data_IF_502423419946
#
_entry.id   IF_502423419946
#
_cell.length_a   1.000
_cell.length_b   1.000
_cell.length_c   1.000
_cell.angle_alpha   90.00
_cell.angle_beta   90.00
_cell.angle_gamma   90.00
#
_symmetry.space_group_name_H-M   'P 1'
#
loop_
_entity.id
_entity.type
_entity.pdbx_description
1 polymer ?
#
# COMPACT_ATOMS: atom_id res chain seq x y z
N UNK A 1 -25.99 14.94 -6.48
CA UNK A 1 -26.08 14.70 -5.15
C UNK A 1 -24.85 14.21 -4.07
N UNK A 2 -24.96 14.63 -2.97
CA UNK A 2 -23.67 15.04 -2.05
C UNK A 2 -22.84 14.12 -2.33
N UNK A 3 -21.49 14.73 -3.01
CA UNK A 3 -20.00 13.67 -2.05
C UNK A 3 -19.80 14.05 -0.84
N UNK A 4 -19.98 12.76 0.08
CA UNK A 4 -19.64 12.68 1.18
C UNK A 4 -18.13 12.54 1.90
N UNK A 5 -17.16 13.22 1.10
CA UNK A 5 -15.89 12.89 1.08
C UNK A 5 -15.77 14.75 1.87
N UNK A 6 -14.55 15.08 2.94
CA UNK A 6 -14.31 16.32 2.97
C UNK A 6 -13.43 16.18 1.30
N UNK A 7 -14.04 17.51 0.77
CA UNK A 7 -12.43 17.59 -0.78
C UNK A 7 -11.18 17.99 -0.13
N UNK A 8 -10.58 16.83 -0.89
CA UNK A 8 -9.18 16.63 -0.87
C UNK A 8 -8.84 17.68 -1.19
N UNK A 9 -8.39 18.72 -0.84
CA UNK A 9 -7.67 19.70 -2.00
C UNK A 9 -6.12 19.34 -2.21
N UNK A 10 -5.40 18.58 -2.96
CA UNK A 10 -4.08 18.17 -3.47
C UNK A 10 -3.20 18.93 -3.09
N UNK A 11 -3.79 20.27 -3.63
CA UNK A 11 -2.81 21.56 -3.87
C UNK A 11 -2.42 21.64 -2.02
N UNK A 12 -3.63 22.03 -1.28
CA UNK A 12 -3.23 22.29 0.04
C UNK A 12 -1.83 21.32 0.79
N UNK A 13 -2.18 19.61 0.77
CA UNK A 13 -1.48 19.01 0.89
C UNK A 13 0.17 19.14 0.33
N UNK A 14 0.29 18.92 -1.02
CA UNK A 14 1.38 19.26 -1.78
C UNK A 14 1.98 20.58 -0.79
N UNK A 15 1.28 21.76 -0.54
CA UNK A 15 1.99 22.60 -0.27
C UNK A 15 2.34 22.30 1.37
N UNK A 16 1.38 21.67 2.11
CA UNK A 16 1.69 21.42 3.73
C UNK A 16 2.85 20.34 4.13
N UNK A 17 3.19 19.20 2.96
CA UNK A 17 4.10 18.36 2.88
C UNK A 17 5.53 18.61 2.53
N UNK A 18 5.73 19.64 1.81
CA UNK A 18 6.65 20.20 0.80
C UNK A 18 7.85 20.04 0.99
N UNK A 19 9.12 19.52 0.95
CA UNK A 19 10.01 18.94 1.45
C UNK A 19 9.71 18.04 2.64
N UNK A 20 9.61 17.62 3.32
CA UNK A 20 9.31 16.80 4.26
C UNK A 20 9.35 15.63 3.84
N UNK A 21 10.19 14.53 5.00
CA UNK A 21 10.49 13.11 4.56
C UNK A 21 9.00 12.43 4.87
N UNK A 22 8.98 10.92 4.20
CA UNK A 22 7.94 10.37 4.38
C UNK A 22 7.37 9.65 5.47
N UNK A 23 8.41 9.60 6.68
CA UNK A 23 8.21 9.14 8.04
C UNK A 23 7.48 11.17 8.50
N UNK A 24 7.98 11.76 8.41
CA UNK A 24 7.21 13.25 9.03
C UNK A 24 5.81 13.18 8.43
N UNK A 25 5.57 12.79 7.18
CA UNK A 25 4.34 13.34 6.59
C UNK A 25 3.61 12.08 7.11
N UNK A 26 4.30 10.62 6.89
CA UNK A 26 2.81 9.61 7.27
C UNK A 26 2.48 9.74 8.94
N UNK A 27 3.65 10.04 9.51
CA UNK A 27 3.36 10.36 11.03
C UNK A 27 1.90 11.41 11.35
N UNK A 28 2.30 12.60 10.58
CA UNK A 28 1.37 13.71 10.67
C UNK A 28 -0.21 13.02 10.42
N UNK A 29 0.02 12.60 8.96
CA UNK A 29 -1.18 11.94 8.63
C UNK A 29 -2.22 10.50 9.46
N UNK A 30 -1.77 10.01 10.10
CA UNK A 30 -1.94 9.28 11.53
C UNK A 30 -2.37 9.92 12.71
N UNK A 31 -1.56 11.04 12.85
CA UNK A 31 -2.21 12.13 14.46
C UNK A 31 -3.09 12.82 13.46
N UNK A 32 -2.64 13.73 12.73
CA UNK A 32 -4.34 14.55 11.77
C UNK A 32 -5.48 13.47 11.92
N UNK A 33 -5.33 12.37 11.51
CA UNK A 33 -6.76 11.71 11.20
C UNK A 33 -7.21 11.89 10.06
N UNK A 34 -6.45 12.23 8.58
CA UNK A 34 -6.82 12.93 7.91
C UNK A 34 -6.99 11.37 6.82
N UNK A 35 -6.85 10.37 7.01
CA UNK A 35 -7.52 9.27 6.38
C UNK A 35 -8.85 8.19 7.45
N UNK A 36 -9.00 9.28 8.13
CA UNK A 36 -10.41 8.88 9.30
C UNK A 36 -10.28 8.00 10.08
N UNK A 37 -11.47 7.63 11.05
CA UNK A 37 -10.73 7.27 12.43
C UNK A 37 -10.75 8.08 13.38
N UNK A 38 -12.33 9.14 13.31
CA UNK A 38 -12.11 10.46 14.44
C UNK A 38 -12.64 9.96 15.92
N UNK A 39 -13.30 8.73 15.45
CA UNK A 39 -13.70 7.97 16.76
C UNK A 39 -12.43 6.76 16.83
N UNK A 40 -12.13 6.57 16.06
CA UNK A 40 -10.49 5.52 16.40
C UNK A 40 -9.78 5.66 17.41
N UNK A 41 -9.67 5.15 18.87
CA UNK A 41 -8.93 5.15 19.56
C UNK A 41 -6.90 4.79 19.76
N UNK A 42 -6.95 4.09 18.22
CA UNK A 42 -5.45 4.53 17.54
C UNK A 42 -5.44 4.74 16.66
N UNK A 43 -4.44 4.35 15.96
CA UNK A 43 -4.21 4.63 14.68
C UNK A 43 -5.06 4.24 13.51
N UNK A 44 -5.43 4.54 12.58
CA UNK A 44 -6.81 4.00 11.91
C UNK A 44 -5.80 4.35 10.02
N UNK A 45 -5.60 3.32 9.11
CA UNK A 45 -5.06 2.97 7.61
C UNK A 45 -6.40 3.67 6.86
N UNK A 46 -7.60 4.19 6.95
CA UNK A 46 -8.41 4.29 6.45
C UNK A 46 -9.98 3.62 5.95
N UNK A 47 -10.65 4.02 5.23
CA UNK A 47 -11.41 3.14 4.64
C UNK A 47 -11.46 2.11 4.13
N UNK A 48 -10.62 2.02 2.78
CA UNK A 48 -10.06 1.16 2.19
C UNK A 48 -9.80 -0.05 2.61
N UNK A 49 -8.54 0.07 4.39
CA UNK A 49 -8.72 -0.80 4.86
C UNK A 49 -9.32 -1.58 6.14
N UNK A 50 -10.36 -0.87 6.20
CA UNK A 50 -11.27 -1.59 7.19
C UNK A 50 -12.86 -1.83 6.97
N UNK A 51 -13.30 -1.35 5.93
CA UNK A 51 -14.64 -1.57 4.75
C UNK A 51 -14.59 -3.37 4.32
N UNK A 52 -15.38 -4.20 4.94
CA UNK A 52 -15.67 -5.52 4.55
C UNK A 52 -15.47 -5.97 3.01
N UNK A 53 -15.91 -4.78 2.30
CA UNK A 53 -16.47 -4.84 1.08
C UNK A 53 -15.39 -4.76 -0.07
N UNK A 54 -14.26 -3.70 0.80
CA UNK A 54 -12.95 -3.75 0.00
C UNK A 54 -11.78 -4.72 0.28
N UNK A 55 -11.91 -5.05 1.32
CA UNK A 55 -10.89 -5.87 2.32
C UNK A 55 -11.09 -7.48 2.23
N UNK A 56 -12.24 -8.21 2.36
CA UNK A 56 -12.40 -9.25 2.04
C UNK A 56 -12.14 -9.87 0.30
N UNK A 57 -12.31 -9.68 -0.77
CA UNK A 57 -11.90 -10.03 -2.05
C UNK A 57 -10.53 -10.07 -2.24
N UNK A 58 -9.66 -8.98 -1.54
CA UNK A 58 -8.08 -9.25 -1.58
C UNK A 58 -7.87 -10.41 -0.36
N UNK A 59 -8.19 -10.51 1.28
CA UNK A 59 -7.78 -11.63 1.71
C UNK A 59 -7.87 -12.65 0.93
N UNK A 60 -9.23 -13.05 0.86
CA UNK A 60 -9.51 -14.61 0.02
C UNK A 60 -8.48 -14.43 -0.84
N UNK A 61 -7.52 -13.68 -2.19
CA UNK A 61 -7.00 -13.86 -3.30
C UNK A 61 -5.48 -14.25 -2.79
N UNK A 62 -5.80 -13.05 -1.89
CA UNK A 62 -4.37 -13.34 -1.06
C UNK A 62 -4.13 -14.61 -0.08
N UNK A 63 -4.68 -14.81 0.67
CA UNK A 63 -4.66 -16.44 1.46
C UNK A 63 -4.86 -17.37 0.62
N UNK A 64 -5.64 -17.43 -0.63
CA UNK A 64 -5.36 -18.61 -1.64
C UNK A 64 -3.77 -18.76 -2.46
N UNK A 65 -3.42 -17.66 -2.83
CA UNK A 65 -1.90 -17.34 -3.10
C UNK A 65 -0.84 -18.14 -2.00
N UNK A 66 -1.34 -17.47 -0.79
CA UNK A 66 -0.11 -17.78 0.22
C UNK A 66 0.13 -19.50 0.54
N UNK A 67 -1.33 -19.78 1.03
CA UNK A 67 -1.69 -21.25 0.58
C UNK A 67 -1.01 -22.36 -0.59
N UNK A 68 -0.98 -22.09 -1.48
CA UNK A 68 -0.27 -22.27 -2.08
C UNK A 68 0.98 -22.65 -2.74
N UNK A 69 1.89 -21.76 -1.26
CA UNK A 69 3.33 -22.08 -1.89
C UNK A 69 3.58 -22.49 -0.52
N UNK A 70 2.91 -23.12 0.66
CA UNK A 70 3.19 -23.64 1.56
C UNK A 70 3.83 -23.37 2.97
N UNK A 71 3.35 -21.73 3.00
CA UNK A 71 3.68 -21.14 4.29
C UNK A 71 5.28 -20.16 3.71
N UNK A 72 5.27 -19.43 2.90
CA UNK A 72 5.92 -18.40 2.57
C UNK A 72 6.75 -17.63 3.70
N UNK A 73 7.64 -17.33 3.30
CA UNK A 73 8.15 -15.96 4.15
C UNK A 73 7.57 -14.91 3.61
N UNK A 74 6.89 -13.75 4.32
CA UNK A 74 5.94 -12.60 3.82
C UNK A 74 6.59 -11.24 4.40
N UNK A 75 6.54 -10.35 3.60
CA UNK A 75 6.58 -9.03 3.74
C UNK A 75 6.06 -7.84 3.18
N UNK A 76 4.77 -7.34 4.37
CA UNK A 76 4.27 -6.60 4.33
C UNK A 76 4.59 -4.94 4.71
N UNK A 77 4.80 -4.42 3.28
CA UNK A 77 5.48 -2.67 3.00
C UNK A 77 3.92 -1.67 3.62
N UNK A 78 4.64 -0.91 4.32
CA UNK A 78 3.37 -0.57 4.72
C UNK A 78 2.19 -0.80 5.71
N UNK A 79 2.37 -1.91 6.40
CA UNK A 79 1.39 -2.70 7.35
C UNK A 79 0.00 -2.03 8.06
N UNK A 80 0.63 -0.54 7.90
CA UNK A 80 -0.41 0.39 8.52
C UNK A 80 -0.41 0.06 10.42
N UNK A 81 -2.26 0.27 10.34
CA UNK A 81 -2.37 -0.58 11.55
C UNK A 81 -2.67 -2.30 11.91
N UNK A 82 -2.08 -2.91 10.83
CA UNK A 82 -2.23 -4.43 11.03
C UNK A 82 -3.72 -4.96 10.57
N UNK A 83 -4.65 -3.98 10.40
CA UNK A 83 -6.10 -4.85 10.46
C UNK A 83 -6.15 -5.84 9.30
N UNK A 84 -5.49 -5.30 7.65
CA UNK A 84 -5.87 -6.33 6.57
C UNK A 84 -4.40 -7.42 6.83
N UNK A 85 -3.41 -7.14 7.43
CA UNK A 85 -1.98 -8.15 7.58
C UNK A 85 -2.24 -9.14 8.93
N UNK A 86 -3.57 -9.15 9.69
CA UNK A 86 -3.37 -9.72 10.83
C UNK A 86 -4.29 -10.92 10.19
N UNK A 87 -5.17 -10.58 9.09
CA UNK A 87 -6.21 -11.95 8.40
C UNK A 87 -5.42 -12.80 7.52
N UNK A 88 -3.77 -12.75 7.37
CA UNK A 88 -2.80 -13.07 6.13
C UNK A 88 -1.72 -14.02 7.02
N UNK A 89 -1.56 -13.96 8.40
CA UNK A 89 -0.42 -14.02 9.08
C UNK A 89 -0.20 -15.60 9.22
N UNK A 90 -1.53 -16.09 9.02
CA UNK A 90 -1.86 -17.70 9.43
C UNK A 90 -1.51 -18.39 8.07
N UNK A 91 -1.66 -17.62 7.13
CA UNK A 91 -0.78 -18.73 5.69
C UNK A 91 0.63 -18.14 5.66
N UNK A 92 1.37 -17.61 6.43
CA UNK A 92 2.75 -17.58 5.53
C UNK A 92 3.18 -17.94 7.16
N UNK A 93 4.39 -18.63 6.50
CA UNK A 93 5.33 -19.27 8.08
C UNK A 93 6.29 -18.46 8.77
N UNK A 94 6.43 -17.28 7.87
CA UNK A 94 6.66 -16.15 8.88
C UNK A 94 6.76 -15.18 8.27
N UNK A 95 5.65 -13.65 8.92
CA UNK A 95 5.40 -12.79 8.30
C UNK A 95 5.96 -11.51 9.42
N UNK A 96 6.53 -10.62 8.41
CA UNK A 96 7.22 -9.23 8.57
C UNK A 96 6.41 -8.23 8.57
N UNK A 97 6.04 -7.25 9.39
CA UNK A 97 4.97 -5.83 9.09
C UNK A 97 6.16 -4.80 8.85
N UNK A 98 6.19 -3.81 7.30
CA UNK A 98 6.76 -2.95 7.92
C UNK A 98 5.80 -1.58 7.99
N UNK A 99 6.60 -0.86 8.33
CA UNK A 99 5.84 1.03 8.12
C UNK A 99 6.78 1.64 8.94
N UNK A 100 6.83 3.28 8.22
CA UNK A 100 7.31 4.22 7.96
C UNK A 100 7.39 4.74 9.73
N UNK A 101 6.19 4.62 10.35
CA UNK A 101 5.56 5.57 11.39
C UNK A 101 5.80 4.82 12.37
N UNK A 102 6.62 4.72 13.14
CA UNK A 102 7.13 4.15 14.62
C UNK A 102 5.78 3.85 15.64
N UNK A 103 5.40 5.09 15.72
CA UNK A 103 4.65 4.68 17.17
C UNK A 103 3.32 3.84 16.58
N UNK A 104 2.98 3.67 15.34
CA UNK A 104 1.43 2.73 14.71
C UNK A 104 2.70 0.81 14.41
N UNK A 105 3.91 1.26 14.54
CA UNK A 105 4.95 -0.04 14.85
C UNK A 105 4.84 -0.85 16.11
N UNK A 106 4.84 0.32 16.95
CA UNK A 106 4.62 0.39 18.65
C UNK A 106 3.06 0.00 18.75
N UNK A 107 2.77 0.22 18.47
CA UNK A 107 1.01 -0.46 18.68
C UNK A 107 1.05 -1.91 18.46
N UNK A 108 1.84 -2.26 16.98
CA UNK A 108 1.35 -3.02 16.40
C UNK A 108 2.13 -4.14 17.37
N UNK A 109 3.27 -4.25 17.94
CA UNK A 109 3.75 -5.20 18.45
C UNK A 109 3.57 -5.19 19.67
N UNK A 110 2.84 -3.96 20.27
CA UNK A 110 2.09 -4.39 21.43
C UNK A 110 0.67 -5.33 21.45
N UNK A 111 -0.27 -5.61 20.22
CA UNK A 111 -1.25 -5.76 20.26
C UNK A 111 -1.25 -7.29 19.17
N UNK A 112 -0.20 -7.26 18.98
CA UNK A 112 0.17 -8.83 18.04
C UNK A 112 1.71 -8.96 18.54
N UNK A 113 1.92 -9.59 19.75
CA UNK A 113 3.37 -9.79 20.14
C UNK A 113 4.02 -11.35 19.63
N UNK A 114 3.28 -11.99 19.04
CA UNK A 114 3.64 -13.21 17.89
C UNK A 114 4.12 -13.07 16.85
N UNK A 115 3.83 -11.40 16.24
CA UNK A 115 4.42 -10.88 14.95
C UNK A 115 5.65 -10.31 14.74
N UNK A 116 6.58 -10.14 13.83
CA UNK A 116 7.28 -8.98 14.05
C UNK A 116 7.21 -7.92 13.14
N UNK A 117 7.55 -6.97 13.83
CA UNK A 117 6.98 -5.31 13.41
C UNK A 117 8.75 -4.40 13.12
N UNK A 118 8.77 -4.05 11.80
CA UNK A 118 10.07 -3.51 12.17
C UNK A 118 9.37 -1.98 11.02
N UNK A 119 10.21 -0.99 12.26
CA UNK A 119 10.29 0.48 11.64
C UNK A 119 11.31 0.88 10.48
N UNK A 120 10.31 1.22 8.94
CA UNK A 120 11.37 0.92 7.77
C UNK A 120 10.63 1.80 6.88
N UNK A 121 11.44 2.68 6.45
CA UNK A 121 11.14 3.62 5.27
C UNK A 121 11.66 3.01 3.96
N UNK A 122 10.46 2.53 3.39
CA UNK A 122 10.76 1.57 2.19
C UNK A 122 11.67 2.69 1.24
N UNK A 123 11.54 3.45 1.07
CA UNK A 123 12.53 5.08 0.04
C UNK A 123 13.70 4.34 0.43
N UNK A 124 14.16 4.96 1.51
CA UNK A 124 15.74 4.76 1.85
C UNK A 124 16.35 3.90 2.44
N UNK A 125 15.55 2.65 3.57
CA UNK A 125 15.92 1.86 3.94
C UNK A 125 15.92 0.12 3.38
N UNK A 126 16.79 -0.76 3.13
CA UNK A 126 16.68 -2.03 2.80
C UNK A 126 15.61 -2.79 3.55
N UNK A 127 14.64 -3.34 2.35
CA UNK A 127 13.65 -4.12 2.97
C UNK A 127 13.74 -5.60 3.28
N UNK A 128 13.07 -6.20 4.37
CA UNK A 128 13.92 -7.39 5.11
C UNK A 128 13.60 -8.56 3.97
N UNK A 129 14.26 -9.44 3.93
CA UNK A 129 14.57 -10.47 3.18
C UNK A 129 12.94 -11.84 3.12
N UNK A 130 12.53 -12.06 2.56
CA UNK A 130 11.02 -12.86 2.13
C UNK A 130 10.91 -13.52 0.91
N UNK A 131 10.10 -14.65 0.71
CA UNK A 131 9.66 -14.60 -0.36
C UNK A 131 9.02 -13.81 -1.28
N UNK A 132 7.95 -13.15 -0.81
CA UNK A 132 6.49 -12.54 -1.68
C UNK A 132 6.59 -11.08 -0.14
N UNK A 133 6.26 -10.29 -1.30
CA UNK A 133 5.98 -8.75 -0.47
C UNK A 133 4.72 -8.17 -1.05
N UNK A 134 4.25 -8.17 0.31
CA UNK A 134 3.11 -7.12 -0.16
C UNK A 134 2.67 -5.96 0.26
N UNK A 135 2.86 -4.81 -0.84
CA UNK A 135 2.33 -3.52 -0.93
C UNK A 135 1.04 -3.46 -1.31
N UNK A 136 0.01 -2.74 -0.09
CA UNK A 136 -0.90 -2.53 -0.46
C UNK A 136 -1.54 -1.18 -0.55
N UNK A 137 -1.85 -0.22 -1.01
CA UNK A 137 -2.03 0.94 -1.39
C UNK A 137 -1.12 1.51 -0.44
N UNK A 138 0.14 1.82 -0.50
CA UNK A 138 1.05 2.62 -0.98
C UNK A 138 1.48 3.41 -1.30
N UNK A 139 2.07 2.72 -2.75
CA UNK A 139 2.44 3.59 -3.91
C UNK A 139 1.75 5.01 -4.17
N UNK A 140 0.22 4.53 -4.52
CA UNK A 140 -0.53 5.60 -4.27
C UNK A 140 -0.29 6.62 -3.63
N UNK A 141 0.40 6.91 -2.77
CA UNK A 141 0.74 8.09 -1.54
C UNK A 141 1.71 8.90 -1.94
N UNK A 142 2.69 8.24 -2.65
CA UNK A 142 4.39 8.54 -3.08
C UNK A 142 4.30 9.17 -4.40
N UNK A 143 5.31 10.39 -4.21
CA UNK A 143 5.43 10.69 -6.05
C UNK A 143 6.41 9.56 -6.66
N UNK A 144 6.74 9.76 -8.02
CA UNK A 144 6.80 9.14 -8.57
C UNK A 144 8.73 8.57 -8.36
N UNK A 145 9.44 9.56 -8.01
CA UNK A 145 10.61 9.46 -7.34
C UNK A 145 11.16 8.27 -6.73
N UNK A 146 9.96 8.70 -5.75
CA UNK A 146 9.85 7.49 -4.29
C UNK A 146 9.39 6.31 -4.48
N UNK A 147 8.55 6.19 -5.57
CA UNK A 147 8.07 5.05 -6.15
C UNK A 147 9.06 4.30 -7.05
N UNK A 148 10.01 5.05 -7.86
CA UNK A 148 11.09 4.61 -8.55
C UNK A 148 12.51 4.21 -7.52
N UNK A 149 12.33 4.61 -6.32
CA UNK A 149 13.45 4.21 -5.14
C UNK A 149 13.01 2.97 -4.77
N UNK A 150 11.85 2.92 -4.53
CA UNK A 150 11.22 1.44 -3.86
C UNK A 150 11.42 0.15 -5.01
N UNK A 151 10.93 0.63 -6.10
CA UNK A 151 10.83 -0.35 -7.10
C UNK A 151 11.94 -1.20 -7.25
N UNK A 152 13.40 -1.18 -7.33
CA UNK A 152 14.50 -2.40 -7.54
C UNK A 152 14.66 -3.18 -6.34
N UNK A 153 14.29 -2.22 -4.50
CA UNK A 153 13.98 -3.42 -4.01
C UNK A 153 12.81 -4.54 -3.58
N UNK A 154 11.72 -4.22 -4.41
CA UNK A 154 10.84 -5.54 -4.74
C UNK A 154 11.28 -6.46 -6.03
N UNK A 155 12.51 -6.03 -6.35
CA UNK A 155 12.65 -7.27 -7.56
C UNK A 155 13.57 -8.25 -6.85
N UNK A 156 13.67 -8.18 -5.41
CA UNK A 156 14.29 -8.82 -4.66
C UNK A 156 13.85 -10.25 -3.91
N UNK A 157 11.87 -10.08 -4.32
CA UNK A 157 11.42 -10.75 -3.93
C UNK A 157 11.28 -11.78 -5.17
N UNK A 158 10.49 -13.06 -4.98
CA UNK A 158 9.90 -13.77 -6.27
C UNK A 158 8.75 -13.95 -6.64
N UNK A 159 8.05 -12.72 -5.72
CA UNK A 159 6.64 -12.70 -5.78
C UNK A 159 6.55 -11.05 -5.37
N UNK A 160 6.07 -10.23 -5.83
CA UNK A 160 5.59 -8.85 -5.25
C UNK A 160 3.85 -9.08 -5.43
N UNK A 161 2.70 -8.81 -4.90
CA UNK A 161 1.29 -8.41 -4.66
C UNK A 161 1.21 -7.04 -4.51
N UNK A 162 1.09 -6.48 -5.37
CA UNK A 162 0.87 -4.72 -5.23
C UNK A 162 -1.17 -4.53 -5.72
N UNK A 163 -1.32 -3.51 -4.36
CA UNK A 163 -2.41 -3.28 -4.85
C UNK A 163 -2.53 -1.69 -4.60
N UNK A 164 -2.96 -1.44 -5.94
CA UNK A 164 -3.54 0.37 -6.09
C UNK A 164 -4.57 0.62 -6.35
N UNK A 165 -5.43 2.31 -6.24
CA UNK A 165 -6.42 2.47 -7.34
C UNK A 165 -6.00 3.23 -8.00
N UNK A 166 -7.08 2.66 -9.00
CA UNK A 166 -6.63 3.31 -10.57
C UNK A 166 -7.93 3.48 -11.11
N UNK A 167 -8.35 4.64 -11.98
CA UNK A 167 -9.35 5.16 -12.66
C UNK A 167 -10.14 3.89 -12.98
N UNK A 168 -11.48 4.28 -13.00
CA UNK A 168 -12.60 2.96 -13.35
C UNK A 168 -12.91 2.94 -15.17
N UNK A 169 -11.84 3.94 -15.90
CA UNK A 169 -12.18 4.10 -17.22
C UNK A 169 -10.89 4.48 -18.15
N UNK A 170 -11.12 3.39 -19.07
CA UNK A 170 -9.68 2.98 -19.72
C UNK A 170 -8.69 3.96 -20.52
N UNK A 171 -9.27 5.01 -21.02
CA UNK A 171 -8.20 6.03 -21.10
C UNK A 171 -7.77 7.37 -19.90
N UNK A 172 -7.31 6.81 -19.43
CA UNK A 172 -6.73 7.91 -18.34
C UNK A 172 -4.66 7.58 -18.50
N UNK A 173 -4.59 9.18 -18.29
CA UNK A 173 -3.09 9.14 -18.25
C UNK A 173 -2.58 8.32 -16.93
N UNK A 174 -1.42 7.45 -17.75
CA UNK A 174 -1.01 6.70 -16.05
C UNK A 174 0.11 7.51 -15.75
N UNK A 175 0.42 7.10 -14.09
CA UNK A 175 1.08 7.36 -13.56
C UNK A 175 2.07 9.05 -13.70
N UNK A 176 0.76 10.10 -13.58
CA UNK A 176 1.30 11.44 -13.54
C UNK A 176 1.43 11.33 -11.94
N UNK A 177 2.89 12.08 -11.64
CA UNK A 177 3.47 12.90 -10.87
C UNK A 177 2.63 13.47 -9.77
N UNK A 178 2.43 13.37 -8.40
CA UNK A 178 2.22 14.15 -7.49
C UNK A 178 2.88 14.04 -6.39
N UNK A 179 2.83 15.69 -5.49
CA UNK A 179 3.62 15.01 -3.87
C UNK A 179 2.64 14.39 -3.36
N UNK A 180 3.98 13.54 -2.41
CA UNK A 180 3.77 12.30 -1.59
C UNK A 180 2.72 13.33 -0.18
N UNK A 181 1.74 12.17 -0.07
CA UNK A 181 0.83 12.84 1.00
C UNK A 181 -0.67 11.99 1.25
N UNK A 182 -1.51 12.09 1.68
CA UNK A 182 -2.72 11.33 1.65
C UNK A 182 -3.70 11.04 0.71
N UNK A 183 -3.56 12.09 -0.20
CA UNK A 183 -4.40 12.25 -1.82
C UNK A 183 -3.66 10.89 -2.33
N UNK A 184 -4.47 9.97 -3.49
CA UNK A 184 -3.84 9.10 -4.11
C UNK A 184 -4.62 9.54 -5.57
N UNK A 185 -3.58 8.76 -6.42
CA UNK A 185 -3.88 9.64 -8.19
C UNK A 185 -5.13 9.67 -8.89
N UNK A 186 -6.08 9.08 -8.41
CA UNK A 186 -7.16 8.57 -9.09
C UNK A 186 -8.05 9.77 -8.74
N UNK A 187 -7.57 11.08 -7.80
CA UNK A 187 -8.03 12.42 -7.70
C UNK A 187 -7.62 13.21 -8.76
N UNK A 188 -6.82 13.06 -9.34
CA UNK A 188 -6.33 13.45 -10.66
C UNK A 188 -6.70 12.79 -11.88
N UNK A 189 -7.45 12.01 -11.59
CA UNK A 189 -7.85 11.44 -12.75
C UNK A 189 -6.64 10.25 -13.88
N UNK A 190 -5.84 10.19 -12.75
CA UNK A 190 -4.62 8.88 -13.04
C UNK A 190 -4.64 7.65 -12.00
N UNK A 191 -3.85 7.00 -12.32
CA UNK A 191 -3.31 5.70 -11.17
C UNK A 191 -1.92 4.81 -11.77
N UNK A 192 -0.89 4.34 -10.53
CA UNK A 192 0.30 3.56 -10.65
C UNK A 192 -0.36 2.31 -11.26
N UNK A 193 0.22 2.47 -13.11
CA UNK A 193 0.82 1.60 -13.54
C UNK A 193 1.30 1.01 -13.77
N UNK A 194 2.63 0.20 -13.39
CA UNK A 194 3.96 0.29 -12.55
C UNK A 194 4.62 -0.45 -14.09
N UNK A 195 4.07 -1.29 -14.92
CA UNK A 195 4.47 -1.72 -16.42
C UNK A 195 4.52 -0.44 -17.25
N UNK A 196 4.14 0.54 -17.13
CA UNK A 196 3.87 1.76 -17.90
C UNK A 196 4.97 2.47 -17.43
N UNK A 197 5.58 3.91 -18.36
CA UNK A 197 6.71 4.74 -18.15
C UNK A 197 5.87 5.31 -16.70
N UNK A 198 6.88 5.99 -15.96
CA UNK A 198 8.53 6.60 -15.97
C UNK A 198 8.86 4.67 -15.15
N UNK A 199 8.03 3.90 -14.95
CA UNK A 199 8.51 2.63 -13.83
C UNK A 199 9.17 1.52 -14.83
N UNK A 200 8.44 0.91 -16.33
CA UNK A 200 8.76 -0.43 -16.87
C UNK A 200 8.77 -1.31 -16.09
N UNK A 201 7.96 -1.59 -14.76
CA UNK A 201 8.41 -2.80 -14.00
C UNK A 201 8.27 -4.33 -15.29
N UNK A 202 8.64 -5.45 -15.33
CA UNK A 202 8.80 -6.50 -15.62
C UNK A 202 8.34 -7.66 -15.05
N UNK A 203 8.38 -8.51 -15.55
CA UNK A 203 8.33 -9.98 -14.15
C UNK A 203 7.64 -10.95 -15.45
N UNK A 204 8.44 -12.21 -15.27
CA UNK A 204 7.92 -13.39 -15.76
C UNK A 204 6.17 -13.76 -16.58
N UNK A 205 5.77 -13.15 -15.26
CA UNK A 205 4.26 -13.10 -15.01
C UNK A 205 3.50 -12.35 -14.55
N UNK A 206 2.31 -11.70 -14.92
CA UNK A 206 1.40 -10.14 -14.31
C UNK A 206 0.45 -10.97 -14.45
N UNK A 207 -0.50 -10.73 -13.53
CA UNK A 207 -1.79 -11.12 -13.04
C UNK A 207 -2.43 -10.84 -12.54
N UNK A 208 -3.66 -10.33 -12.56
CA UNK A 208 -4.67 -8.94 -11.56
C UNK A 208 -5.29 -10.66 -10.81
N UNK A 209 -5.34 -10.78 -9.68
CA UNK A 209 -5.83 -11.19 -8.46
C UNK A 209 -7.12 -11.09 -7.87
N UNK A 210 -7.54 -9.82 -7.91
CA UNK A 210 -8.33 -9.43 -7.47
C UNK A 210 -8.82 -7.85 -8.17
N UNK A 211 -10.30 -7.45 -8.46
CA UNK A 211 -10.55 -6.21 -8.10
C UNK A 211 -11.53 -5.93 -7.24
N UNK A 212 -11.57 -4.45 -7.08
CA UNK A 212 -13.17 -3.87 -6.15
C UNK A 212 -13.21 -3.01 -6.41
N UNK A 213 -14.72 -2.49 -6.90
CA UNK A 213 -14.93 -0.75 -7.33
C UNK A 213 -14.93 -0.19 -6.20
N UNK A 214 -14.72 0.77 -6.20
CA UNK A 214 -14.84 2.27 -5.29
C UNK A 214 -14.46 3.47 -5.99
N UNK A 215 -15.60 4.36 -5.65
CA UNK A 215 -15.50 5.66 -5.83
C UNK A 215 -15.22 6.21 -7.19
N UNK A 216 -15.32 5.41 -8.24
CA UNK A 216 -14.95 6.54 -9.49
C UNK A 216 -13.62 5.56 -9.93
N UNK A 217 -13.14 4.59 -9.20
CA UNK A 217 -12.48 3.82 -9.77
C UNK A 217 -12.59 2.10 -9.49
N UNK A 218 -11.18 1.58 -9.60
CA UNK A 218 -11.18 0.37 -9.24
C UNK A 218 -9.81 -0.22 -8.40
N UNK A 219 -9.84 -0.58 -6.90
CA UNK A 219 -8.87 -1.24 -6.18
C UNK A 219 -8.50 -2.22 -6.92
N UNK A 220 -7.26 -2.63 -7.65
CA UNK A 220 -6.61 -3.53 -8.11
C UNK A 220 -5.24 -4.38 -7.66
N UNK A 221 -5.24 -5.75 -7.23
CA UNK A 221 -4.32 -6.33 -6.66
C UNK A 221 -4.04 -7.20 -7.88
N UNK A 222 -2.66 -7.15 -8.63
CA UNK A 222 -2.03 -7.18 -9.09
C UNK A 222 -0.69 -8.45 -8.73
N UNK A 223 -0.53 -9.23 -8.68
CA UNK A 223 0.73 -10.23 -8.90
C UNK A 223 1.59 -10.22 -9.64
N UNK A 224 3.16 -9.74 -9.53
CA UNK A 224 4.36 -10.01 -10.26
C UNK A 224 4.96 -10.92 -9.73
N UNK A 225 5.43 -11.55 -10.54
CA UNK A 225 6.34 -13.03 -10.48
C UNK A 225 7.47 -13.05 -10.81
N UNK A 226 8.65 -12.66 -10.40
CA UNK A 226 9.95 -12.15 -10.08
C UNK A 226 10.09 -10.68 -11.10
N UNK A 227 9.51 -9.51 -10.58
CA UNK A 227 9.77 -8.78 -11.28
C UNK A 227 11.11 -8.25 -11.25
N UNK A 228 11.25 -7.35 -12.54
CA UNK A 228 13.15 -6.93 -13.00
C UNK A 228 12.01 -5.49 -13.28
N UNK A 229 13.51 -4.43 -13.44
CA UNK A 229 13.15 -3.24 -14.39
C UNK A 229 14.19 -2.99 -15.65
#
# INVERSE_FOLDING_TARGET
MLTLFPSTNPERYAREFLGQEPRQIFSEIYRKKLWGGRFSMGPCSGSGSRDPTMVAPYVEAVRCFLSKLGGPSVVDVGCGDFHVGSRLVTCAGRYIGCDVVDFVIAENQRRHPGVEFVVCDAVTDDLPRGDVVLVRQVLQHLDNRQVAQILPKLCNYRYAIITEHIPGFADFIPNLDKAAGPDHRVNFGSGLVLTEPPFNLRADNIRVLCEVTEFGGIIQTTLYERPTL
#
